data_IF_032700549071
#
_entry.id   IF_032700549071
#
_cell.length_a   1.000
_cell.length_b   1.000
_cell.length_c   1.000
_cell.angle_alpha   90.00
_cell.angle_beta   90.00
_cell.angle_gamma   90.00
#
_symmetry.space_group_name_H-M   'P 1'
#
loop_
_entity.id
_entity.type
_entity.pdbx_description
1 polymer ?
#
# COMPACT_ATOMS: atom_id res chain seq x y z
N UNK A 1 -20.89 0.19 -13.86
CA UNK A 1 -21.85 1.40 -13.68
C UNK A 1 -20.50 2.27 -14.28
N UNK A 2 -21.08 3.59 -14.75
CA UNK A 2 -19.98 4.86 -15.04
C UNK A 2 -20.68 5.82 -14.09
N UNK A 3 -19.71 6.22 -13.23
CA UNK A 3 -20.51 7.35 -12.16
C UNK A 3 -19.90 8.82 -12.94
N UNK A 4 -20.38 9.71 -12.64
CA UNK A 4 -20.50 10.86 -13.31
C UNK A 4 -20.23 11.72 -12.22
N UNK A 5 -19.35 12.09 -11.37
CA UNK A 5 -19.19 13.74 -10.53
C UNK A 5 -18.22 14.41 -10.44
N UNK A 6 -19.12 15.99 -9.83
CA UNK A 6 -17.76 17.04 -8.97
C UNK A 6 -17.69 16.88 -7.99
N UNK A 7 -16.27 17.36 -8.03
CA UNK A 7 -15.41 17.06 -6.13
C UNK A 7 -15.13 18.26 -6.14
N UNK A 8 -15.33 18.62 -4.61
CA UNK A 8 -14.82 20.02 -4.03
C UNK A 8 -14.42 19.34 -2.45
N UNK A 9 -13.75 20.83 -2.15
CA UNK A 9 -12.71 20.68 -1.13
C UNK A 9 -13.30 22.01 -0.07
N UNK A 10 -13.72 22.04 0.66
CA UNK A 10 -14.33 23.40 1.85
C UNK A 10 -12.91 23.64 2.93
N UNK A 11 -12.50 24.23 3.10
CA UNK A 11 -12.10 25.16 3.93
C UNK A 11 -12.53 26.19 5.41
N UNK A 12 -13.70 26.24 5.12
CA UNK A 12 -15.10 27.20 5.65
C UNK A 12 -16.00 26.24 6.22
N UNK A 13 -16.03 25.97 7.52
CA UNK A 13 -17.23 25.04 7.91
C UNK A 13 -18.40 26.02 8.55
N UNK A 14 -18.43 27.31 8.16
CA UNK A 14 -19.73 28.25 8.02
C UNK A 14 -20.31 27.94 6.48
N UNK A 15 -19.71 27.83 5.51
CA UNK A 15 -20.08 27.43 4.24
C UNK A 15 -20.55 26.61 4.19
N UNK A 16 -19.54 25.07 4.47
CA UNK A 16 -20.52 23.69 4.82
C UNK A 16 -21.93 23.85 5.78
N UNK A 17 -22.43 24.24 7.04
CA UNK A 17 -23.12 24.04 7.57
C UNK A 17 -24.33 24.75 6.86
N UNK A 18 -23.72 26.14 5.77
CA UNK A 18 -24.88 26.31 5.30
C UNK A 18 -25.46 25.56 4.05
N UNK A 19 -24.85 24.85 3.27
CA UNK A 19 -25.20 24.16 2.23
C UNK A 19 -25.53 22.88 3.28
N UNK A 20 -25.34 23.01 4.19
CA UNK A 20 -25.98 21.24 4.99
C UNK A 20 -27.46 21.39 5.28
N UNK A 21 -28.29 22.65 4.91
CA UNK A 21 -29.67 23.10 5.43
C UNK A 21 -30.06 24.03 4.11
N UNK A 22 -29.39 24.11 3.40
CA UNK A 22 -29.95 24.79 2.40
C UNK A 22 -31.44 24.16 1.48
N UNK A 23 -32.09 25.01 1.15
CA UNK A 23 -33.39 24.78 0.55
C UNK A 23 -33.75 24.47 -1.13
N UNK A 24 -32.56 25.42 -1.82
CA UNK A 24 -32.46 25.41 -3.00
C UNK A 24 -31.29 25.79 -3.75
N UNK A 25 -30.74 25.50 -4.62
CA UNK A 25 -29.29 25.78 -5.30
C UNK A 25 -29.58 25.94 -6.82
N UNK A 26 -29.44 27.07 -6.72
CA UNK A 26 -29.79 28.10 -7.86
C UNK A 26 -31.08 27.61 -8.82
N UNK A 27 -31.63 27.12 -9.68
CA UNK A 27 -32.99 26.21 -10.09
C UNK A 27 -33.42 24.91 -9.30
N UNK A 28 -32.78 24.77 -8.61
CA UNK A 28 -33.05 23.57 -8.16
C UNK A 28 -33.32 23.36 -6.91
N UNK A 29 -34.43 22.45 -6.28
CA UNK A 29 -35.42 22.08 -5.04
C UNK A 29 -33.98 20.94 -4.15
N UNK A 30 -33.93 21.42 -3.13
CA UNK A 30 -33.13 20.37 -2.32
C UNK A 30 -34.19 19.36 -1.40
N UNK A 31 -34.05 18.05 -1.61
CA UNK A 31 -34.90 17.24 -1.25
C UNK A 31 -34.40 15.97 -0.30
N UNK A 32 -35.29 14.67 0.34
CA UNK A 32 -34.59 14.15 0.47
C UNK A 32 -33.45 13.93 1.63
N UNK A 33 -33.18 14.85 2.48
CA UNK A 33 -32.03 14.93 2.96
C UNK A 33 -31.63 13.68 4.33
N UNK A 34 -31.02 13.13 3.72
CA UNK A 34 -30.44 12.28 4.36
C UNK A 34 -29.12 12.56 5.74
N UNK A 35 -28.82 12.49 6.93
CA UNK A 35 -27.75 12.12 7.31
C UNK A 35 -27.25 10.63 7.86
N UNK A 36 -25.91 10.00 7.23
CA UNK A 36 -25.51 8.72 7.75
C UNK A 36 -23.75 8.72 8.26
N UNK A 37 -24.05 7.66 9.19
CA UNK A 37 -22.57 7.75 9.65
C UNK A 37 -22.08 6.02 8.99
N UNK A 38 -20.92 6.26 8.68
CA UNK A 38 -19.81 5.24 8.09
C UNK A 38 -18.59 4.82 7.78
N UNK A 39 -18.02 3.63 7.75
CA UNK A 39 -16.46 3.49 7.76
C UNK A 39 -16.22 2.94 6.58
N UNK A 40 -15.51 3.13 5.82
CA UNK A 40 -14.66 2.72 4.50
C UNK A 40 -13.42 1.98 4.92
N UNK A 41 -13.11 0.98 4.69
CA UNK A 41 -12.08 0.08 4.81
C UNK A 41 -11.79 0.06 3.47
N UNK A 42 -10.32 0.20 2.82
CA UNK A 42 -9.55 0.52 2.07
C UNK A 42 -8.28 -1.16 1.88
N UNK A 43 -8.67 -1.21 0.98
CA UNK A 43 -7.73 -2.93 0.61
C UNK A 43 -6.93 -3.16 -0.69
N UNK A 44 -6.00 -3.42 -0.43
CA UNK A 44 -4.77 -3.73 -1.06
C UNK A 44 -3.79 -5.18 -1.12
N UNK A 45 -3.07 -5.61 -2.00
CA UNK A 45 -1.75 -6.93 -1.93
C UNK A 45 -0.59 -5.96 -1.34
N UNK A 46 0.09 -6.36 -0.17
CA UNK A 46 1.21 -5.59 -0.38
C UNK A 46 1.99 -4.99 -1.40
N UNK A 47 2.15 -5.67 -3.10
CA UNK A 47 2.88 -5.18 -3.92
C UNK A 47 1.98 -4.28 -4.33
N UNK A 48 0.60 -3.71 -4.07
CA UNK A 48 -0.35 -2.78 -4.33
C UNK A 48 -1.05 -3.22 -5.39
N UNK A 49 -1.81 -4.57 -5.87
CA UNK A 49 -1.75 -5.12 -7.45
C UNK A 49 -3.03 -4.44 -7.83
N UNK A 50 -4.24 -3.88 -6.94
CA UNK A 50 -5.37 -3.28 -7.57
C UNK A 50 -5.23 -2.13 -8.00
N UNK A 51 -4.20 -0.95 -7.36
CA UNK A 51 -3.71 0.20 -7.55
C UNK A 51 -2.92 0.01 -8.86
N UNK A 52 -2.20 -1.18 -9.01
CA UNK A 52 -1.13 -0.87 -10.06
C UNK A 52 -2.07 -1.91 -11.37
N UNK A 53 -3.05 -2.21 -11.07
CA UNK A 53 -4.10 -2.15 -12.14
C UNK A 53 -5.28 -1.07 -12.61
N UNK A 54 -4.85 -0.33 -12.20
CA UNK A 54 -5.77 1.01 -11.89
C UNK A 54 -6.98 1.14 -10.91
N UNK A 55 -7.09 0.31 -10.11
CA UNK A 55 -8.57 0.15 -9.27
C UNK A 55 -8.04 0.58 -7.77
N UNK A 56 -9.34 1.17 -6.98
CA UNK A 56 -9.32 1.43 -5.68
C UNK A 56 -10.26 -0.20 -4.99
N UNK A 57 -10.13 -0.21 -4.09
CA UNK A 57 -10.90 -1.35 -3.49
C UNK A 57 -11.29 -1.04 -2.17
N UNK A 58 -12.57 -1.02 -1.99
CA UNK A 58 -13.01 -0.65 -0.56
C UNK A 58 -14.58 -1.62 0.15
N UNK A 59 -14.25 -1.61 1.60
CA UNK A 59 -15.23 -2.18 2.01
C UNK A 59 -15.97 -1.17 2.64
N UNK A 60 -17.47 -0.95 2.80
CA UNK A 60 -18.12 0.02 3.38
C UNK A 60 -19.48 -0.69 4.08
N UNK A 61 -19.12 0.02 4.92
CA UNK A 61 -19.89 -0.75 6.79
C UNK A 61 -21.21 0.19 7.28
N UNK A 62 -22.19 -0.12 6.52
CA UNK A 62 -23.75 0.38 7.45
C UNK A 62 -24.28 -0.52 8.42
N UNK A 63 -25.05 -0.20 9.55
CA UNK A 63 -25.71 -0.59 9.90
C UNK A 63 -26.33 -1.87 9.34
N UNK A 64 -26.38 -3.19 9.35
CA UNK A 64 -26.95 -4.00 8.64
C UNK A 64 -26.93 -4.05 7.09
N UNK A 65 -25.97 -3.44 6.31
CA UNK A 65 -25.44 -3.15 5.29
C UNK A 65 -24.50 -3.19 4.60
N UNK A 66 -23.33 -4.13 4.02
CA UNK A 66 -22.13 -4.00 3.85
C UNK A 66 -21.79 -3.85 2.20
N UNK A 67 -20.82 -2.79 1.80
CA UNK A 67 -21.01 -2.76 0.60
C UNK A 67 -19.74 -2.75 0.12
N UNK A 68 -19.10 -3.54 -1.11
CA UNK A 68 -17.95 -3.36 -1.54
C UNK A 68 -17.49 -2.80 -2.94
N UNK A 69 -16.67 -1.71 -3.02
CA UNK A 69 -16.90 -1.54 -3.94
C UNK A 69 -15.28 -1.05 -4.86
N UNK A 70 -15.37 -1.96 -6.07
CA UNK A 70 -14.16 -1.81 -6.74
C UNK A 70 -14.05 -0.24 -8.00
N UNK A 71 -13.51 0.80 -7.99
CA UNK A 71 -13.30 2.22 -8.42
C UNK A 71 -12.50 2.37 -9.32
N UNK A 72 -12.35 2.67 -10.87
CA UNK A 72 -11.22 3.16 -11.55
C UNK A 72 -10.54 4.51 -10.74
N UNK A 73 -9.40 4.45 -10.94
CA UNK A 73 -8.43 5.76 -10.18
C UNK A 73 -8.05 6.61 -11.71
N UNK A 74 -8.87 6.70 -12.48
CA UNK A 74 -8.44 7.78 -13.85
C UNK A 74 -8.42 9.13 -13.01
N UNK A 75 -6.93 9.44 -13.40
CA UNK A 75 -6.92 11.14 -13.29
C UNK A 75 -7.49 12.09 -14.33
N UNK A 76 -8.08 12.72 -13.89
CA UNK A 76 -8.54 14.20 -14.82
C UNK A 76 -8.01 15.06 -13.98
N UNK A 77 -7.47 16.28 -14.82
CA UNK A 77 -7.98 17.83 -14.50
C UNK A 77 -8.97 18.53 -14.58
N UNK A 78 -10.20 17.63 -14.97
CA UNK A 78 -11.25 18.25 -15.20
C UNK A 78 -12.24 18.43 -13.35
N UNK A 79 -13.10 19.29 -13.03
CA UNK A 79 -13.60 18.77 -11.64
C UNK A 79 -14.62 17.91 -12.26
N UNK A 80 -15.37 17.57 -13.24
CA UNK A 80 -16.20 16.56 -13.65
C UNK A 80 -15.49 15.43 -13.73
N UNK A 81 -15.19 13.88 -13.12
CA UNK A 81 -14.87 13.24 -13.27
C UNK A 81 -15.98 12.02 -13.68
N UNK A 82 -15.42 10.99 -14.55
CA UNK A 82 -16.31 9.72 -14.99
C UNK A 82 -15.43 8.95 -14.65
N UNK A 83 -15.43 7.80 -14.04
CA UNK A 83 -14.83 6.34 -13.59
C UNK A 83 -16.26 5.35 -13.82
N UNK A 84 -15.48 3.87 -13.67
CA UNK A 84 -15.92 2.84 -13.70
C UNK A 84 -16.08 2.52 -12.07
N UNK A 85 -17.11 1.57 -11.55
CA UNK A 85 -17.33 1.76 -10.49
C UNK A 85 -18.45 0.52 -10.39
N UNK A 86 -17.70 -1.03 -9.35
CA UNK A 86 -18.41 -1.78 -9.38
C UNK A 86 -18.86 -1.91 -7.89
N UNK A 87 -20.43 -2.17 -7.98
CA UNK A 87 -20.75 -2.32 -6.37
C UNK A 87 -20.84 -3.79 -6.06
N UNK A 88 -20.99 -4.58 -4.99
CA UNK A 88 -22.02 -5.66 -4.29
C UNK A 88 -22.30 -5.25 -2.87
N UNK A 89 -23.57 -5.65 -2.51
CA UNK A 89 -23.86 -5.31 -1.05
C UNK A 89 -24.33 -6.50 -0.73
N UNK A 90 -23.78 -7.01 0.49
CA UNK A 90 -24.11 -7.68 1.21
C UNK A 90 -24.67 -7.45 2.98
N UNK A 91 -25.36 -8.38 3.10
CA UNK A 91 -25.76 -8.29 4.93
C UNK A 91 -24.76 -8.31 5.78
N UNK A 92 -23.45 -8.99 5.74
CA UNK A 92 -22.59 -8.88 6.62
C UNK A 92 -20.99 -9.18 5.91
N UNK A 93 -20.43 -8.47 6.57
CA UNK A 93 -19.12 -8.48 6.04
C UNK A 93 -18.37 -9.88 5.99
N UNK A 94 -17.79 -10.34 5.32
CA UNK A 94 -17.45 -11.82 4.98
C UNK A 94 -15.95 -11.18 3.70
N UNK A 95 -15.19 -12.26 3.25
CA UNK A 95 -14.16 -12.45 2.71
C UNK A 95 -14.22 -12.23 1.22
N UNK A 96 -13.51 -11.94 0.21
CA UNK A 96 -13.64 -11.64 -1.11
C UNK A 96 -14.34 -12.75 -1.93
N UNK A 97 -14.09 -14.03 -1.49
CA UNK A 97 -13.92 -15.09 -1.94
C UNK A 97 -15.09 -15.92 -1.42
N UNK A 98 -15.84 -15.29 -0.46
CA UNK A 98 -16.96 -15.81 0.02
C UNK A 98 -18.16 -15.30 -0.36
N UNK A 99 -18.33 -13.93 -1.75
CA UNK A 99 -19.18 -13.48 -2.17
C UNK A 99 -19.78 -14.40 -3.20
N UNK A 100 -20.80 -14.14 -3.60
CA UNK A 100 -21.45 -14.59 -4.55
C UNK A 100 -20.84 -14.30 -6.04
N UNK A 101 -21.13 -14.86 -6.86
CA UNK A 101 -20.54 -15.01 -8.55
C UNK A 101 -20.60 -13.86 -9.25
N UNK A 102 -19.46 -13.25 -9.14
CA UNK A 102 -20.10 -11.93 -10.18
C UNK A 102 -18.97 -11.02 -10.44
N UNK A 103 -18.95 -9.87 -11.01
CA UNK A 103 -17.67 -9.56 -11.61
C UNK A 103 -16.77 -9.08 -10.56
N UNK A 104 -16.97 -8.31 -10.08
CA UNK A 104 -16.40 -8.03 -8.86
C UNK A 104 -15.55 -9.04 -8.31
N UNK A 105 -15.94 -10.15 -7.14
CA UNK A 105 -15.27 -11.02 -7.19
C UNK A 105 -14.12 -11.59 -8.25
N UNK A 106 -14.75 -11.76 -9.09
CA UNK A 106 -14.42 -12.63 -10.60
C UNK A 106 -12.79 -11.61 -10.61
N UNK A 107 -12.90 -10.18 -10.67
CA UNK A 107 -11.99 -9.01 -11.05
C UNK A 107 -10.96 -9.17 -9.82
N UNK A 108 -11.14 -8.96 -8.85
CA UNK A 108 -10.42 -8.63 -7.63
C UNK A 108 -9.77 -10.23 -7.32
N UNK A 109 -10.11 -11.36 -7.22
CA UNK A 109 -9.60 -12.78 -7.21
C UNK A 109 -8.40 -13.19 -8.59
N UNK A 110 -9.01 -12.42 -9.20
CA UNK A 110 -8.00 -12.23 -10.79
C UNK A 110 -6.94 -11.30 -10.68
N UNK A 111 -6.46 -10.56 -10.18
CA UNK A 111 -6.14 -9.48 -9.88
C UNK A 111 -4.97 -9.92 -8.60
N UNK A 112 -5.12 -10.14 -8.12
CA UNK A 112 -4.58 -10.62 -6.32
C UNK A 112 -3.87 -11.73 -6.47
N UNK A 113 -4.64 -13.10 -7.22
CA UNK A 113 -4.16 -14.15 -7.54
C UNK A 113 -3.82 -15.04 -6.19
N UNK A 114 -2.54 -15.33 -5.94
CA UNK A 114 -2.75 -15.81 -4.70
C UNK A 114 -2.16 -14.63 -3.22
N UNK A 115 -2.40 -13.97 -3.49
CA UNK A 115 -2.01 -12.75 -2.49
C UNK A 115 -2.89 -12.18 -2.07
N UNK A 116 -2.72 -11.90 -0.51
CA UNK A 116 -4.07 -11.40 0.49
C UNK A 116 -4.09 -10.12 0.20
N UNK A 117 -5.34 -9.76 0.80
CA UNK A 117 -5.80 -8.23 0.83
C UNK A 117 -5.65 -7.84 2.17
N UNK A 118 -4.72 -6.76 2.32
CA UNK A 118 -4.49 -6.02 3.47
C UNK A 118 -4.99 -4.84 3.93
N UNK A 119 -5.71 -4.29 5.14
CA UNK A 119 -6.14 -3.17 5.35
C UNK A 119 -5.13 -2.10 5.04
N UNK A 120 -5.06 -1.09 4.45
CA UNK A 120 -4.26 0.11 4.20
C UNK A 120 -4.84 0.83 5.31
N UNK A 121 -5.75 1.46 4.94
CA UNK A 121 -6.30 2.55 6.00
C UNK A 121 -7.80 2.59 6.30
N UNK A 122 -8.51 3.34 7.03
CA UNK A 122 -10.08 3.51 7.10
C UNK A 122 -10.70 4.90 7.09
N UNK A 123 -11.41 4.94 6.26
CA UNK A 123 -11.83 6.36 6.16
C UNK A 123 -13.46 6.64 7.13
N UNK A 124 -13.87 7.32 7.90
CA UNK A 124 -15.08 7.82 8.61
C UNK A 124 -15.42 8.63 7.73
N UNK A 125 -16.49 8.40 8.15
CA UNK A 125 -17.79 9.07 6.98
C UNK A 125 -19.13 10.37 8.38
N UNK A 126 -19.43 11.58 8.74
CA UNK A 126 -20.41 11.68 8.90
C UNK A 126 -21.25 12.43 7.72
N UNK A 127 -21.84 12.13 6.73
CA UNK A 127 -22.65 12.18 5.63
C UNK A 127 -23.58 13.10 5.51
N UNK A 128 -24.04 14.51 4.95
CA UNK A 128 -25.55 14.64 4.62
C UNK A 128 -25.75 14.32 3.28
N UNK A 129 -26.30 13.46 2.70
CA UNK A 129 -26.93 13.48 1.27
C UNK A 129 -28.40 13.89 1.05
N UNK A 130 -28.54 14.77 -0.46
CA UNK A 130 -29.74 15.18 -0.77
C UNK A 130 -29.84 15.24 -2.16
N UNK A 131 -31.25 15.08 -2.42
CA UNK A 131 -31.40 14.99 -4.01
C UNK A 131 -31.32 16.74 -4.79
N UNK A 132 -31.10 16.93 -5.26
CA UNK A 132 -31.06 17.94 -6.24
C UNK A 132 -32.15 18.25 -7.38
N UNK A 133 -33.28 18.59 -7.66
CA UNK A 133 -34.45 18.01 -8.06
C UNK A 133 -34.57 19.53 -9.20
N UNK A 134 -35.06 19.27 -10.00
CA UNK A 134 -35.97 19.91 -11.17
C UNK A 134 -37.40 19.41 -11.46
N UNK A 135 -38.19 19.98 -10.96
CA UNK A 135 -39.84 19.49 -10.38
C UNK A 135 -39.05 18.14 -9.75
N UNK A 136 -39.55 17.24 -10.53
CA UNK A 136 -39.51 15.66 -10.43
C UNK A 136 -38.82 14.97 -10.53
N UNK A 137 -37.44 15.31 -11.24
CA UNK A 137 -36.48 15.18 -12.06
C UNK A 137 -35.30 15.35 -11.06
N UNK A 138 -34.84 13.89 -10.22
CA UNK A 138 -33.68 13.67 -9.31
C UNK A 138 -32.44 14.21 -10.30
N UNK A 139 -31.40 15.43 -10.44
CA UNK A 139 -30.66 15.95 -11.06
C UNK A 139 -29.10 15.28 -10.97
N UNK A 140 -29.14 15.40 -9.53
CA UNK A 140 -28.28 14.89 -9.23
C UNK A 140 -28.40 14.82 -7.40
N UNK A 141 -27.05 13.77 -7.16
CA UNK A 141 -27.35 13.78 -5.50
C UNK A 141 -26.50 14.84 -5.00
N UNK A 142 -26.23 15.50 -4.04
CA UNK A 142 -25.45 16.52 -3.20
C UNK A 142 -25.08 15.91 -1.88
N UNK A 143 -23.78 15.34 -2.16
CA UNK A 143 -23.12 14.74 -0.74
C UNK A 143 -21.98 15.38 0.13
N UNK A 144 -22.40 16.13 1.22
CA UNK A 144 -21.56 16.84 2.34
C UNK A 144 -21.37 15.73 2.97
N UNK A 145 -19.24 15.51 3.05
CA UNK A 145 -18.64 14.85 4.24
C UNK A 145 -17.91 15.41 4.82
N UNK A 146 -17.67 15.13 6.13
CA UNK A 146 -17.06 15.07 6.99
C UNK A 146 -15.88 14.16 7.20
N UNK A 147 -14.84 14.50 6.56
CA UNK A 147 -14.53 13.04 6.83
C UNK A 147 -13.38 12.90 7.72
N UNK A 148 -13.20 11.88 8.43
CA UNK A 148 -11.39 11.21 8.54
C UNK A 148 -10.88 10.10 8.40
N UNK A 149 -9.99 10.09 7.78
CA UNK A 149 -8.93 8.93 7.15
C UNK A 149 -7.76 8.90 8.44
N UNK A 150 -7.86 7.30 8.86
CA UNK A 150 -7.34 6.62 9.59
C UNK A 150 -5.93 6.37 9.50
N UNK A 151 -4.85 6.19 9.41
CA UNK A 151 -3.45 5.18 8.79
C UNK A 151 -2.72 5.49 10.18
N UNK A 152 -2.08 3.86 10.66
CA UNK A 152 -1.43 3.59 11.71
C UNK A 152 -1.00 4.64 12.62
N UNK A 153 -2.35 4.97 13.34
CA UNK A 153 -2.51 5.80 14.28
C UNK A 153 -2.32 7.29 14.34
N UNK A 154 -2.12 7.78 13.09
CA UNK A 154 -2.38 9.03 12.80
C UNK A 154 -3.74 9.06 11.54
N UNK A 155 -4.13 10.54 11.93
CA UNK A 155 -5.16 10.76 10.86
C UNK A 155 -5.25 12.13 10.19
N UNK A 156 -5.97 12.28 9.46
CA UNK A 156 -6.30 13.55 8.40
C UNK A 156 -7.90 13.93 8.56
N UNK A 157 -8.12 14.68 8.96
CA UNK A 157 -9.55 15.35 8.41
C UNK A 157 -9.64 16.29 7.96
N UNK A 158 -10.92 16.48 6.99
CA UNK A 158 -11.36 17.41 5.85
C UNK A 158 -12.55 17.42 5.83
N UNK A 159 -13.14 18.47 4.95
CA UNK A 159 -14.51 18.49 4.96
C UNK A 159 -14.61 18.38 2.86
N UNK A 160 -15.19 17.98 2.65
CA UNK A 160 -15.21 17.37 1.13
C UNK A 160 -17.32 17.82 0.69
N UNK A 161 -17.16 18.04 -0.50
CA UNK A 161 -18.96 18.35 -1.37
C UNK A 161 -18.60 17.19 -2.77
N UNK A 162 -18.95 16.49 -3.10
CA UNK A 162 -19.52 15.84 -4.42
C UNK A 162 -20.97 15.90 -4.73
N UNK A 163 -20.73 16.29 -5.79
CA UNK A 163 -22.28 16.03 -7.03
C UNK A 163 -21.76 15.37 -7.59
N UNK A 164 -22.86 14.18 -7.51
CA UNK A 164 -23.10 12.86 -8.73
C UNK A 164 -24.28 12.97 -8.83
N UNK A 165 -24.30 12.63 -10.68
CA UNK A 165 -25.01 12.94 -11.35
C UNK A 165 -25.86 11.77 -11.45
N UNK A 166 -27.21 11.95 -11.33
CA UNK A 166 -28.67 10.60 -11.42
C UNK A 166 -29.20 11.07 -12.56
N UNK A 167 -30.37 11.56 -13.05
CA UNK A 167 -31.56 11.70 -14.15
C UNK A 167 -30.68 13.16 -15.03
N UNK A 168 -29.73 13.77 -14.69
CA UNK A 168 -29.51 15.06 -14.73
C UNK A 168 -28.80 14.83 -16.62
N UNK A 169 -27.78 15.91 -16.88
CA UNK A 169 -27.08 15.86 -17.88
C UNK A 169 -26.01 16.96 -17.75
N UNK A 170 -24.39 16.38 -18.21
CA UNK A 170 -23.27 16.76 -17.67
C UNK A 170 -23.65 18.41 -17.76
N UNK A 171 -24.40 18.95 -18.71
CA UNK A 171 -24.24 20.61 -18.48
C UNK A 171 -25.13 20.70 -17.49
N UNK A 172 -25.82 20.18 -16.96
CA UNK A 172 -26.35 20.66 -15.38
C UNK A 172 -25.56 20.35 -14.54
N UNK A 173 -24.81 18.97 -14.20
CA UNK A 173 -23.43 18.86 -13.47
C UNK A 173 -22.93 20.21 -13.77
N UNK A 174 -22.09 20.79 -14.77
CA UNK A 174 -21.39 21.81 -15.13
C UNK A 174 -21.83 23.35 -14.54
N UNK A 175 -23.10 23.70 -14.81
CA UNK A 175 -24.14 24.45 -14.36
C UNK A 175 -23.57 24.59 -12.77
N UNK A 176 -23.78 23.29 -12.21
CA UNK A 176 -24.25 23.18 -10.91
C UNK A 176 -22.47 23.38 -9.94
N UNK A 177 -21.99 23.01 -10.80
CA UNK A 177 -20.26 23.05 -10.07
C UNK A 177 -19.55 24.22 -10.49
N UNK A 178 -20.03 25.00 -11.32
CA UNK A 178 -19.79 26.58 -11.72
C UNK A 178 -20.66 27.32 -10.00
N UNK A 179 -21.76 27.07 -10.01
CA UNK A 179 -22.56 27.39 -8.34
C UNK A 179 -21.78 27.18 -7.51
N UNK A 180 -21.57 26.39 -7.40
CA UNK A 180 -20.50 25.84 -5.81
C UNK A 180 -18.96 26.77 -6.20
N UNK A 181 -18.38 26.74 -7.40
CA UNK A 181 -17.18 27.43 -7.38
C UNK A 181 -17.65 29.15 -6.96
N UNK A 182 -18.42 29.89 -7.88
CA UNK A 182 -18.76 31.34 -8.18
C UNK A 182 -19.95 31.32 -6.78
N UNK A 183 -20.39 30.89 -6.33
CA UNK A 183 -21.62 30.96 -4.94
C UNK A 183 -20.99 30.82 -3.84
N UNK A 184 -21.03 29.53 -3.47
CA UNK A 184 -19.97 28.93 -2.19
C UNK A 184 -18.64 29.32 -2.41
N UNK A 185 -17.79 29.52 -2.97
CA UNK A 185 -16.17 29.75 -2.67
C UNK A 185 -15.68 28.27 -3.12
N UNK A 186 -16.43 27.53 -3.32
CA UNK A 186 -15.63 25.99 -3.38
C UNK A 186 -14.52 25.97 -4.20
N UNK A 187 -13.45 24.69 -3.75
CA UNK A 187 -12.62 24.68 -4.32
C UNK A 187 -12.33 23.44 -5.22
N UNK A 188 -12.50 23.36 -6.12
CA UNK A 188 -12.21 22.07 -7.02
C UNK A 188 -11.50 20.91 -6.23
N UNK A 189 -11.68 19.79 -6.00
CA UNK A 189 -10.41 18.49 -5.60
C UNK A 189 -10.54 17.74 -6.72
N UNK A 190 -8.91 17.54 -6.65
CA UNK A 190 -7.77 17.08 -7.77
C UNK A 190 -7.99 15.54 -6.95
N UNK A 191 -8.07 15.28 -5.64
CA UNK A 191 -7.88 14.02 -4.96
C UNK A 191 -9.00 13.13 -4.63
N UNK A 192 -9.22 11.86 -4.54
CA UNK A 192 -10.45 10.97 -4.15
C UNK A 192 -9.37 11.14 -2.39
N UNK A 193 -10.89 10.35 -2.10
CA UNK A 193 -10.41 9.35 -0.49
C UNK A 193 -9.30 8.63 -0.88
N UNK A 194 -9.17 7.95 -1.88
CA UNK A 194 -8.30 6.65 -1.56
C UNK A 194 -6.46 7.32 -1.65
N UNK A 195 -6.70 8.39 -2.40
CA UNK A 195 -5.47 9.22 -2.79
C UNK A 195 -4.80 10.17 -1.65
N UNK A 196 -5.57 10.81 -0.60
CA UNK A 196 -5.23 11.27 0.05
C UNK A 196 -5.28 10.22 1.29
N UNK A 197 -5.51 8.86 1.44
CA UNK A 197 -5.52 7.86 2.57
C UNK A 197 -4.11 7.39 1.94
N UNK A 198 -3.62 7.00 0.67
CA UNK A 198 -2.11 6.85 0.28
C UNK A 198 -1.22 8.08 1.15
N UNK A 199 -1.59 9.45 0.41
CA UNK A 199 -0.54 10.19 0.88
C UNK A 199 -0.25 10.14 2.95
N UNK A 200 -1.19 10.08 3.31
CA UNK A 200 -1.21 9.81 4.73
C UNK A 200 -0.27 8.54 5.28
N UNK A 201 -0.24 7.42 4.55
CA UNK A 201 0.29 6.55 4.26
C UNK A 201 1.99 6.89 4.25
N UNK A 202 2.26 7.61 3.07
CA UNK A 202 3.74 8.05 2.84
C UNK A 202 4.34 8.62 3.95
N UNK A 203 3.21 9.72 4.22
CA UNK A 203 3.50 10.78 5.09
C UNK A 203 4.40 10.23 6.69
N UNK A 204 2.96 8.71 6.89
CA UNK A 204 3.63 8.02 8.22
C UNK A 204 5.02 7.49 7.99
N UNK A 205 5.24 7.00 6.93
CA UNK A 205 6.79 5.90 6.72
C UNK A 205 8.05 7.31 6.91
N UNK A 206 7.48 8.62 6.10
CA UNK A 206 8.30 9.79 6.39
C UNK A 206 8.67 10.20 7.59
N UNK A 207 7.33 10.28 8.86
CA UNK A 207 7.70 10.73 10.35
C UNK A 207 8.53 9.54 11.05
N UNK A 208 7.85 8.26 10.69
CA UNK A 208 8.93 6.94 11.03
C UNK A 208 9.91 7.19 10.87
N UNK A 209 10.52 7.81 9.31
CA UNK A 209 12.01 7.77 9.06
C UNK A 209 12.75 8.70 10.19
N UNK A 210 11.80 9.54 10.16
CA UNK A 210 12.31 11.06 11.45
C UNK A 210 12.33 10.48 12.74
N UNK A 211 12.17 9.47 13.29
CA UNK A 211 12.23 8.85 14.55
C UNK A 211 13.47 8.22 14.43
N UNK A 212 14.20 7.63 13.53
CA UNK A 212 15.64 6.30 13.45
C UNK A 212 16.65 7.70 13.26
N UNK A 213 17.54 7.76 14.53
CA UNK A 213 18.82 8.11 14.66
C UNK A 213 19.57 7.31 13.85
N UNK A 214 20.20 8.02 12.82
CA UNK A 214 21.50 7.15 11.54
C UNK A 214 22.43 8.52 11.98
N UNK A 215 22.48 9.27 12.74
CA UNK A 215 23.37 10.37 12.71
C UNK A 215 23.76 11.19 11.11
N UNK A 216 24.98 11.31 11.01
CA UNK A 216 25.13 12.08 9.49
C UNK A 216 25.54 10.77 8.34
N UNK A 217 24.03 10.74 7.38
CA UNK A 217 23.77 10.11 6.34
C UNK A 217 24.81 11.11 5.25
N UNK A 218 25.39 10.19 4.13
CA UNK A 218 26.03 10.74 2.94
C UNK A 218 24.74 11.07 1.97
N UNK A 219 24.32 12.44 1.57
CA UNK A 219 23.50 12.82 0.78
C UNK A 219 23.92 12.34 -0.79
N UNK A 220 23.38 11.67 -1.58
CA UNK A 220 23.46 11.51 -2.94
C UNK A 220 22.90 12.43 -4.01
N UNK A 221 23.68 12.85 -4.84
CA UNK A 221 23.71 13.50 -5.80
C UNK A 221 22.60 12.92 -6.85
N UNK A 222 21.89 13.28 -7.34
CA UNK A 222 20.64 13.20 -8.20
C UNK A 222 20.20 12.01 -8.15
N UNK A 223 18.63 11.74 -7.69
CA UNK A 223 18.20 10.30 -8.12
C UNK A 223 17.01 10.32 -8.49
N UNK A 224 16.95 9.36 -9.24
CA UNK A 224 15.61 9.80 -10.35
C UNK A 224 13.87 9.36 -8.95
N UNK A 225 13.00 10.16 -8.99
CA UNK A 225 12.24 9.36 -7.91
C UNK A 225 11.43 8.61 -9.23
N UNK A 226 10.79 7.07 -8.57
CA UNK A 226 9.88 6.35 -9.41
C UNK A 226 8.96 5.89 -8.63
N UNK A 227 7.61 6.07 -8.74
CA UNK A 227 6.61 5.11 -7.80
C UNK A 227 7.14 3.72 -7.82
N UNK A 228 6.41 2.98 -6.57
CA UNK A 228 7.18 1.77 -6.47
C UNK A 228 6.03 0.79 -7.48
N UNK A 229 4.74 1.40 -8.13
CA UNK A 229 4.45 0.33 -9.12
C UNK A 229 4.80 0.60 -10.08
N UNK A 230 5.41 1.81 -10.57
CA UNK A 230 6.33 2.12 -12.09
C UNK A 230 7.44 1.15 -12.17
N UNK A 231 8.06 1.40 -10.80
CA UNK A 231 9.44 0.76 -10.79
C UNK A 231 9.16 -0.71 -11.00
N UNK A 232 8.21 -1.64 -10.46
CA UNK A 232 8.12 -3.15 -10.19
C UNK A 232 7.52 -3.50 -11.79
N UNK A 233 6.78 -2.74 -12.51
CA UNK A 233 6.14 -2.61 -13.92
C UNK A 233 7.53 -2.55 -15.03
N UNK A 234 7.96 -1.67 -15.20
CA UNK A 234 9.55 -1.09 -15.70
C UNK A 234 10.32 -2.06 -15.74
N UNK A 235 10.56 -2.84 -14.67
CA UNK A 235 11.51 -3.88 -14.62
C UNK A 235 10.89 -5.47 -14.65
N UNK A 236 9.85 -5.44 -14.90
CA UNK A 236 8.86 -6.92 -15.28
C UNK A 236 9.15 -7.70 -14.08
N UNK A 237 9.37 -7.22 -12.42
CA UNK A 237 9.46 -7.65 -11.39
C UNK A 237 8.04 -8.90 -10.66
N UNK A 238 8.64 -10.31 -10.88
CA UNK A 238 7.53 -11.43 -10.84
C UNK A 238 7.09 -11.10 -9.77
N UNK A 239 5.57 -10.38 -9.45
CA UNK A 239 4.75 -9.61 -8.27
C UNK A 239 4.69 -11.26 -7.71
N UNK A 240 4.06 -12.18 -8.25
CA UNK A 240 3.66 -13.20 -6.99
C UNK A 240 5.05 -13.34 -6.25
N UNK A 241 5.72 -13.97 -6.79
CA UNK A 241 7.41 -14.32 -5.79
C UNK A 241 7.24 -12.61 -5.17
N UNK A 242 7.43 -11.49 -5.47
CA UNK A 242 7.59 -10.36 -4.35
C UNK A 242 6.92 -10.24 -3.67
N UNK A 243 5.33 -10.69 -3.63
CA UNK A 243 4.65 -11.05 -2.79
C UNK A 243 5.16 -11.97 -1.53
N UNK A 244 5.11 -12.95 -2.29
CA UNK A 244 5.03 -14.16 -1.06
C UNK A 244 6.51 -13.94 -0.29
N UNK A 245 7.40 -13.61 -0.83
CA UNK A 245 8.59 -13.38 -0.20
C UNK A 245 8.39 -12.20 0.83
N UNK A 246 7.68 -10.86 0.33
CA UNK A 246 7.34 -9.91 0.97
C UNK A 246 6.86 -10.53 2.62
N UNK A 247 5.83 -11.20 2.50
CA UNK A 247 4.56 -11.63 3.70
C UNK A 247 5.70 -12.91 4.12
N UNK A 248 6.72 -13.77 4.01
CA UNK A 248 7.42 -14.19 4.59
C UNK A 248 8.40 -13.69 4.98
N UNK A 249 8.67 -12.24 4.91
CA UNK A 249 9.84 -11.45 5.43
C UNK A 249 9.58 -10.59 6.50
N UNK A 250 7.94 -10.17 6.33
CA UNK A 250 7.42 -9.59 7.41
C UNK A 250 6.78 -10.79 8.43
N UNK A 251 6.57 -11.70 8.40
CA UNK A 251 6.42 -12.99 9.46
C UNK A 251 7.68 -12.96 10.14
N UNK A 252 8.54 -12.81 9.80
CA UNK A 252 10.05 -13.25 10.24
C UNK A 252 10.39 -11.90 10.70
N UNK A 253 10.06 -10.69 10.67
CA UNK A 253 10.39 -9.51 11.04
C UNK A 253 9.73 -9.08 12.35
N UNK A 254 8.18 -8.99 12.13
CA UNK A 254 7.30 -9.42 13.35
C UNK A 254 7.99 -10.33 14.54
N UNK A 255 7.66 -11.62 14.31
CA UNK A 255 7.55 -12.96 14.80
C UNK A 255 9.27 -12.55 15.99
N UNK A 256 10.44 -12.67 15.44
CA UNK A 256 11.76 -12.37 15.54
C UNK A 256 12.05 -10.76 16.18
N UNK A 257 11.46 -9.96 16.39
CA UNK A 257 11.63 -8.81 16.66
C UNK A 257 13.05 -8.84 17.43
N UNK A 258 12.58 -9.56 18.86
CA UNK A 258 13.17 -9.70 20.32
C UNK A 258 15.07 -10.44 20.00
N UNK A 259 14.73 -10.86 19.11
CA UNK A 259 16.08 -11.56 17.81
C UNK A 259 16.86 -10.98 17.42
N UNK A 260 16.54 -10.56 16.18
CA UNK A 260 17.62 -9.23 15.47
C UNK A 260 17.40 -7.68 15.84
N UNK A 261 15.92 -7.71 16.54
CA UNK A 261 16.50 -6.16 17.33
C UNK A 261 16.10 -4.98 16.14
N UNK A 262 15.71 -4.93 15.08
CA UNK A 262 15.18 -4.10 14.32
C UNK A 262 14.51 -3.58 14.60
N UNK A 263 14.34 -1.93 14.57
CA UNK A 263 13.33 -1.10 15.33
C UNK A 263 12.09 -1.39 14.35
N UNK A 264 11.21 -1.16 14.82
CA UNK A 264 9.79 -1.88 14.28
C UNK A 264 9.42 -0.71 12.91
N UNK A 265 10.13 1.00 13.51
CA UNK A 265 9.81 1.49 12.22
C UNK A 265 10.29 0.83 10.92
N UNK A 266 11.00 -0.15 10.77
CA UNK A 266 11.42 -0.24 9.63
C UNK A 266 10.73 -1.34 8.72
N UNK A 267 9.44 -1.17 9.50
CA UNK A 267 8.51 -2.52 9.11
C UNK A 267 8.15 -2.61 7.34
N UNK A 268 7.70 -0.93 7.04
CA UNK A 268 7.67 -0.54 5.78
C UNK A 268 8.91 -0.45 4.95
N UNK A 269 9.86 0.14 5.25
CA UNK A 269 10.78 -0.44 4.35
C UNK A 269 11.20 -1.54 4.30
N UNK A 270 11.12 -2.91 4.88
CA UNK A 270 11.64 -4.00 4.96
C UNK A 270 10.31 -4.34 3.71
N UNK A 271 8.80 -4.29 3.65
CA UNK A 271 7.88 -4.46 2.78
C UNK A 271 8.75 -4.10 1.46
N UNK A 272 9.06 -2.95 1.10
CA UNK A 272 9.84 -2.52 0.11
C UNK A 272 10.90 -3.44 -0.37
N UNK A 273 11.93 -3.03 0.69
CA UNK A 273 13.03 -4.08 0.00
C UNK A 273 12.75 -5.63 -0.29
N UNK A 274 11.76 -6.16 0.38
CA UNK A 274 11.37 -7.18 -0.49
C UNK A 274 10.85 -7.38 -1.30
N UNK A 275 9.67 -6.25 -1.72
CA UNK A 275 9.07 -6.33 -3.16
C UNK A 275 10.01 -5.94 -4.41
N UNK A 276 11.00 -5.13 -4.45
CA UNK A 276 12.02 -4.74 -5.34
C UNK A 276 13.47 -5.89 -5.19
N UNK A 277 13.77 -6.42 -4.59
CA UNK A 277 14.60 -7.74 -3.92
C UNK A 277 14.98 -7.65 -5.81
N UNK A 278 14.46 -8.10 -6.78
CA UNK A 278 14.56 -9.16 -7.53
C UNK A 278 14.34 -8.08 -9.01
N UNK A 279 14.23 -6.91 -8.77
CA UNK A 279 14.19 -5.47 -9.52
C UNK A 279 15.44 -5.93 -11.04
N UNK A 280 16.39 -6.52 -10.51
CA UNK A 280 17.62 -6.55 -11.41
C UNK A 280 17.29 -7.76 -12.70
N UNK A 281 15.97 -8.81 -12.49
CA UNK A 281 16.35 -9.74 -13.51
C UNK A 281 15.97 -9.57 -15.16
N UNK A 282 15.25 -9.12 -14.95
CA UNK A 282 15.18 -8.26 -16.52
C UNK A 282 16.82 -8.03 -16.69
N UNK A 283 17.52 -7.26 -16.31
CA UNK A 283 18.64 -6.13 -17.22
C UNK A 283 19.98 -7.43 -16.63
N UNK A 284 19.63 -8.53 -15.64
CA UNK A 284 20.62 -9.61 -16.06
C UNK A 284 20.53 -10.65 -14.96
N UNK A 285 20.29 -11.67 -15.27
CA UNK A 285 19.71 -12.61 -14.65
C UNK A 285 20.44 -14.02 -13.84
N UNK A 286 22.17 -13.51 -14.37
CA UNK A 286 23.31 -14.17 -13.58
C UNK A 286 23.65 -13.29 -12.41
N UNK A 287 23.42 -11.93 -12.77
CA UNK A 287 24.09 -10.62 -11.93
C UNK A 287 23.17 -10.24 -11.47
N UNK A 288 21.82 -10.39 -11.26
CA UNK A 288 20.59 -9.65 -10.69
C UNK A 288 20.80 -8.80 -9.51
N UNK A 289 21.49 -9.59 -8.65
CA UNK A 289 21.48 -8.63 -7.36
C UNK A 289 22.69 -7.50 -7.37
N UNK A 290 23.54 -7.69 -8.40
CA UNK A 290 24.01 -6.04 -8.68
C UNK A 290 23.73 -4.92 -9.79
N UNK A 291 22.50 -5.91 -11.04
CA UNK A 291 22.18 -5.04 -11.86
C UNK A 291 20.72 -3.85 -10.69
N UNK A 292 20.17 -4.65 -10.28
CA UNK A 292 19.06 -4.09 -8.92
C UNK A 292 19.84 -3.28 -8.50
N UNK A 293 20.90 -3.47 -7.29
CA UNK A 293 21.65 -2.83 -6.73
C UNK A 293 21.89 -1.40 -7.58
N UNK A 294 22.45 -1.12 -8.93
CA UNK A 294 23.02 -0.02 -9.52
C UNK A 294 21.37 0.40 -10.23
N UNK A 295 20.56 -0.44 -10.24
CA UNK A 295 19.18 0.76 -10.41
C UNK A 295 18.59 1.28 -9.65
N UNK A 296 18.84 0.50 -8.04
CA UNK A 296 18.25 1.27 -6.89
C UNK A 296 18.65 2.55 -6.51
N UNK A 297 20.14 2.60 -6.89
CA UNK A 297 21.02 3.33 -6.34
C UNK A 297 21.05 4.30 -7.48
N UNK A 298 20.47 4.23 -8.63
CA UNK A 298 20.45 5.56 -9.68
C UNK A 298 18.83 5.75 -9.65
N UNK A 299 17.59 4.99 -9.51
CA UNK A 299 16.36 5.58 -9.28
C UNK A 299 16.24 4.45 -7.97
N UNK A 300 14.78 5.72 -7.30
CA UNK A 300 14.35 5.05 -5.88
C UNK A 300 12.70 4.95 -5.88
N UNK A 301 12.32 4.18 -5.31
CA UNK A 301 10.65 4.04 -4.98
C UNK A 301 10.36 5.73 -4.39
N UNK A 302 9.91 5.96 -4.81
CA UNK A 302 8.99 7.48 -4.24
C UNK A 302 8.40 7.77 -3.03
N UNK A 303 8.02 6.34 -2.43
CA UNK A 303 7.24 5.66 -1.15
C UNK A 303 8.49 5.90 -0.10
N UNK A 304 9.38 5.63 -0.49
CA UNK A 304 10.57 5.74 0.81
C UNK A 304 11.43 7.12 0.74
N UNK A 305 11.85 7.37 2.10
CA UNK A 305 11.88 9.15 2.55
C UNK A 305 13.68 8.67 2.45
N UNK A 306 14.76 9.42 2.19
CA UNK A 306 15.88 9.93 2.75
C UNK A 306 15.49 9.29 4.15
N UNK A 307 16.80 8.88 4.68
CA UNK A 307 17.93 8.08 4.39
C UNK A 307 17.34 6.70 3.81
N UNK A 308 16.07 6.33 4.26
CA UNK A 308 15.77 4.76 4.59
C UNK A 308 16.04 4.03 3.34
N UNK A 309 15.77 4.68 1.71
CA UNK A 309 15.66 4.20 0.84
C UNK A 309 17.57 3.89 0.43
N UNK A 310 17.84 3.96 1.02
CA UNK A 310 19.41 3.52 0.98
C UNK A 310 19.73 2.18 1.26
N UNK A 311 18.84 1.65 2.27
CA UNK A 311 18.88 0.33 2.62
C UNK A 311 18.56 -0.72 1.38
N UNK A 312 17.49 -0.47 0.82
CA UNK A 312 17.44 -1.37 -0.76
C UNK A 312 18.22 -1.84 -1.65
N UNK A 313 19.52 -0.68 -2.24
CA UNK A 313 19.92 -1.14 -2.79
C UNK A 313 21.21 -2.51 -2.35
N UNK A 314 21.09 -2.13 -1.13
CA UNK A 314 22.56 -3.40 -0.52
C UNK A 314 21.50 -4.39 0.38
N UNK A 315 20.37 -4.38 0.75
CA UNK A 315 19.05 -5.64 0.72
C UNK A 315 19.12 -6.72 -0.71
N UNK A 316 18.91 -6.00 -1.74
CA UNK A 316 19.08 -6.30 -3.18
C UNK A 316 20.24 -6.84 -3.63
N UNK A 317 21.48 -6.34 -2.91
CA UNK A 317 22.97 -6.73 -3.72
C UNK A 317 22.89 -7.96 -3.21
N UNK A 318 22.67 -8.28 -1.26
CA UNK A 318 23.10 -9.33 -0.41
C UNK A 318 22.13 -10.61 -0.45
N UNK A 319 21.00 -10.47 -1.27
CA UNK A 319 19.89 -11.40 -1.15
C UNK A 319 20.47 -12.48 -1.89
N UNK A 320 21.54 -12.87 -2.91
CA UNK A 320 21.09 -14.01 -4.08
C UNK A 320 22.63 -14.68 -3.69
N UNK A 321 23.82 -14.32 -3.32
CA UNK A 321 25.52 -15.09 -3.40
C UNK A 321 25.26 -15.56 -1.84
N UNK A 322 26.24 -16.45 -1.44
CA UNK A 322 26.39 -16.97 -0.56
C UNK A 322 27.41 -16.07 0.63
N UNK A 323 26.68 -15.51 1.76
CA UNK A 323 27.64 -14.59 2.43
C UNK A 323 28.64 -15.47 3.48
N UNK A 324 29.87 -15.22 3.07
CA UNK A 324 30.93 -15.66 4.26
C UNK A 324 31.67 -14.21 4.94
N UNK A 325 32.09 -14.32 5.78
CA UNK A 325 33.31 -13.57 6.99
C UNK A 325 34.04 -12.59 5.51
N UNK A 326 35.17 -13.23 4.58
CA UNK A 326 35.96 -12.63 3.64
C UNK A 326 34.40 -11.64 2.90
N UNK A 327 33.64 -11.95 2.46
CA UNK A 327 32.70 -11.32 1.72
C UNK A 327 32.15 -9.96 2.37
N UNK A 328 32.10 -10.03 3.68
CA UNK A 328 31.54 -9.48 4.61
C UNK A 328 32.68 -8.31 4.42
N UNK A 329 33.90 -8.59 4.79
CA UNK A 329 35.03 -7.94 5.24
C UNK A 329 35.40 -6.91 3.99
N UNK A 330 34.92 -7.82 2.72
CA UNK A 330 34.87 -7.08 1.48
C UNK A 330 34.16 -6.11 0.88
N UNK A 331 32.50 -6.06 1.43
CA UNK A 331 31.94 -4.94 1.56
C UNK A 331 31.83 -3.83 2.86
N UNK A 332 32.45 -4.12 3.91
CA UNK A 332 32.42 -2.88 4.60
C UNK A 332 34.41 -1.94 4.34
N UNK A 333 34.86 -2.42 3.17
CA UNK A 333 36.23 -1.44 2.60
C UNK A 333 35.33 -1.23 0.88
N UNK A 334 34.36 -1.46 0.89
CA UNK A 334 33.88 -0.43 -0.75
C UNK A 334 33.40 0.32 0.27
N UNK A 335 33.86 1.39 -0.27
CA UNK A 335 33.80 3.05 -0.49
C UNK A 335 31.67 3.70 -0.18
N UNK A 336 31.05 2.97 -0.86
CA UNK A 336 29.89 3.48 -0.67
C UNK A 336 29.35 2.69 0.20
N UNK A 337 29.74 1.83 0.75
CA UNK A 337 28.78 0.90 1.86
C UNK A 337 29.62 1.51 3.15
N UNK A 338 30.20 1.44 3.23
CA UNK A 338 31.45 1.84 4.45
C UNK A 338 30.99 3.45 4.80
N UNK A 339 30.53 4.14 3.89
CA UNK A 339 30.53 5.66 4.28
C UNK A 339 28.96 5.10 4.91
N UNK A 340 27.91 4.66 4.71
CA UNK A 340 27.22 4.43 5.87
C UNK A 340 27.07 4.65 7.25
N UNK A 341 26.63 5.25 7.92
CA UNK A 341 26.32 4.90 9.46
C UNK A 341 26.42 3.51 9.82
N UNK A 342 27.12 3.08 10.82
CA UNK A 342 27.50 2.01 11.68
C UNK A 342 26.26 1.16 11.94
N UNK A 343 24.93 1.93 12.50
CA UNK A 343 23.62 1.24 12.87
C UNK A 343 22.94 1.01 11.35
N UNK A 344 22.78 1.83 10.19
CA UNK A 344 22.54 2.02 9.13
C UNK A 344 22.96 0.47 8.15
N UNK A 345 24.15 0.29 8.71
CA UNK A 345 24.90 -1.28 7.77
C UNK A 345 24.56 -2.05 8.74
N UNK A 346 24.16 -2.42 9.84
CA UNK A 346 23.42 -3.41 10.82
C UNK A 346 22.36 -3.35 10.38
N UNK A 347 21.27 -2.72 10.48
CA UNK A 347 20.11 -2.52 10.18
C UNK A 347 19.95 -2.98 8.63
N UNK A 348 20.31 -2.65 8.00
CA UNK A 348 20.53 -3.32 6.31
C UNK A 348 21.17 -4.88 6.56
N UNK A 349 22.53 -5.34 7.04
CA UNK A 349 22.88 -6.74 7.27
C UNK A 349 21.76 -7.79 7.90
N UNK A 350 20.88 -7.22 8.74
CA UNK A 350 19.57 -7.83 9.48
C UNK A 350 18.39 -8.28 8.76
N UNK A 351 18.35 -6.92 8.03
CA UNK A 351 17.06 -6.87 7.09
C UNK A 351 17.62 -7.78 5.96
N UNK A 352 18.95 -8.05 5.24
CA UNK A 352 18.86 -8.82 4.12
C UNK A 352 19.49 -10.23 4.60
N UNK A 353 19.93 -10.28 5.88
CA UNK A 353 19.54 -12.05 6.61
C UNK A 353 18.08 -12.14 6.67
N UNK A 354 16.66 -11.31 7.13
CA UNK A 354 15.83 -11.51 7.24
C UNK A 354 15.27 -12.11 5.53
N UNK A 355 15.54 -11.33 4.50
CA UNK A 355 14.88 -11.45 3.28
C UNK A 355 15.75 -12.50 2.32
N UNK A 356 17.19 -12.78 2.41
CA UNK A 356 17.46 -13.85 2.22
C UNK A 356 16.86 -15.29 2.62
N UNK A 357 16.35 -15.43 3.53
CA UNK A 357 15.90 -16.51 4.24
C UNK A 357 14.34 -16.58 3.56
N UNK A 358 13.48 -15.35 3.94
CA UNK A 358 12.11 -15.28 3.28
C UNK A 358 12.51 -15.68 1.54
N UNK A 359 13.29 -15.54 0.84
CA UNK A 359 13.33 -15.62 -0.56
C UNK A 359 13.57 -17.09 -0.81
N UNK A 360 14.46 -17.53 0.01
CA UNK A 360 14.82 -18.76 0.04
C UNK A 360 13.60 -19.78 0.18
N UNK A 361 12.52 -19.61 1.03
CA UNK A 361 10.95 -19.92 1.41
C UNK A 361 10.09 -20.25 0.27
N UNK A 362 10.62 -18.70 -0.64
CA UNK A 362 9.75 -19.06 -1.64
C UNK A 362 10.47 -19.27 -3.10
N UNK A 363 11.21 -20.56 -3.09
CA UNK A 363 12.66 -20.83 -4.30
C UNK A 363 11.51 -21.69 -5.03
N UNK A 364 10.61 -22.69 -4.36
CA UNK A 364 9.63 -23.40 -5.21
C UNK A 364 8.60 -22.82 -5.89
N UNK A 365 8.28 -21.57 -5.49
CA UNK A 365 6.78 -21.31 -5.96
C UNK A 365 5.64 -22.12 -6.12
N UNK A 366 5.45 -22.84 -4.80
CA UNK A 366 4.44 -23.89 -4.57
C UNK A 366 3.84 -23.51 -2.74
N UNK A 367 3.66 -22.42 -3.01
CA UNK A 367 2.82 -21.85 -1.67
C UNK A 367 3.58 -22.43 0.00
N UNK A 368 4.66 -22.67 -0.08
CA UNK A 368 5.26 -23.07 1.13
C UNK A 368 4.64 -21.46 2.52
N UNK A 369 4.37 -21.77 3.50
CA UNK A 369 4.37 -20.78 4.32
C UNK A 369 4.70 -21.41 5.87
N UNK A 370 5.10 -20.32 6.35
CA UNK A 370 5.16 -20.33 7.96
C UNK A 370 3.99 -21.04 8.61
N UNK A 371 4.22 -22.06 9.57
CA UNK A 371 3.52 -22.22 10.48
C UNK A 371 3.43 -22.15 11.94
N UNK A 372 4.44 -22.24 12.05
CA UNK A 372 5.34 -22.01 13.52
C UNK A 372 6.44 -21.71 13.68
N UNK A 373 7.19 -20.63 14.81
CA UNK A 373 8.67 -20.35 14.82
C UNK A 373 8.01 -20.26 16.62
N UNK A 374 9.98 -20.99 16.78
CA UNK A 374 9.93 -21.45 17.71
C UNK A 374 11.22 -20.83 18.64
N UNK A 375 11.50 -20.28 19.54
CA UNK A 375 13.00 -19.65 19.48
C UNK A 375 13.28 -20.96 20.91
N UNK A 376 14.00 -21.53 20.83
CA UNK A 376 14.95 -22.58 21.61
C UNK A 376 16.26 -22.52 21.68
N UNK A 377 16.54 -22.13 23.36
CA UNK A 377 17.95 -21.86 23.74
C UNK A 377 18.38 -20.11 23.03
N UNK A 378 19.05 -20.55 22.40
CA UNK A 378 20.02 -19.83 21.63
C UNK A 378 19.37 -19.86 19.62
N UNK A 379 18.90 -21.04 19.58
CA UNK A 379 18.38 -21.35 17.92
C UNK A 379 16.93 -20.75 17.62
N UNK A 380 16.73 -20.58 16.77
CA UNK A 380 15.42 -20.28 15.95
C UNK A 380 15.01 -21.35 15.37
N UNK A 381 13.88 -22.38 15.26
CA UNK A 381 13.00 -22.96 14.37
C UNK A 381 12.10 -22.53 13.99
N UNK A 382 12.00 -22.63 12.35
CA UNK A 382 11.16 -22.27 11.60
C UNK A 382 10.11 -23.72 11.35
N UNK A 383 8.89 -23.80 11.32
CA UNK A 383 8.12 -24.86 10.78
C UNK A 383 7.45 -24.08 9.52
N UNK A 384 7.74 -25.48 8.31
CA UNK A 384 7.38 -24.79 7.02
C UNK A 384 6.40 -26.09 6.91
N UNK A 385 5.10 -25.38 5.90
CA UNK A 385 3.76 -26.49 5.55
C UNK A 385 3.82 -26.06 3.99
N UNK A 386 2.98 -26.71 3.36
CA UNK A 386 2.93 -26.66 2.11
C UNK A 386 3.50 -27.45 0.98
N UNK A 387 3.19 -27.81 -0.15
CA UNK A 387 4.04 -28.77 -1.25
C UNK A 387 5.03 -28.30 -1.40
N UNK A 388 5.99 -26.86 -1.39
CA UNK A 388 6.88 -27.07 -1.28
C UNK A 388 7.86 -26.90 -0.57
N UNK A 389 7.64 -27.29 0.60
CA UNK A 389 8.01 -26.76 2.27
C UNK A 389 9.20 -27.85 2.14
N UNK A 390 9.82 -28.90 1.86
CA UNK A 390 11.31 -29.79 1.74
C UNK A 390 11.93 -28.87 1.59
N UNK A 391 11.81 -28.53 0.01
CA UNK A 391 12.67 -27.59 -0.76
C UNK A 391 13.03 -26.40 -0.33
N UNK A 392 11.86 -25.46 0.28
CA UNK A 392 11.88 -24.24 0.67
C UNK A 392 12.74 -24.20 2.03
N UNK A 393 12.45 -25.01 3.36
CA UNK A 393 13.34 -25.72 4.16
C UNK A 393 14.50 -25.67 4.21
N UNK A 394 14.75 -26.30 3.09
CA UNK A 394 16.52 -26.64 2.64
C UNK A 394 17.48 -25.38 1.79
N UNK A 395 16.33 -24.89 0.72
CA UNK A 395 16.80 -23.46 0.67
C UNK A 395 17.01 -22.52 1.22
N UNK A 396 16.22 -22.32 2.40
CA UNK A 396 15.82 -21.09 3.56
C UNK A 396 17.14 -21.43 4.35
N UNK A 397 17.38 -22.91 4.86
CA UNK A 397 18.93 -23.05 5.87
C UNK A 397 19.88 -22.65 4.78
N UNK A 398 20.18 -22.93 3.51
CA UNK A 398 21.03 -22.70 2.49
C UNK A 398 21.46 -20.82 2.27
N UNK A 399 20.14 -20.33 2.58
CA UNK A 399 20.30 -19.11 2.68
C UNK A 399 20.61 -18.25 4.19
N UNK A 400 20.15 -18.94 4.99
CA UNK A 400 20.87 -18.51 6.14
C UNK A 400 22.17 -18.24 6.79
N UNK A 401 23.12 -17.89 5.96
CA UNK A 401 24.36 -17.95 6.35
C UNK A 401 24.68 -16.55 6.65
N UNK A 402 23.82 -15.78 6.43
CA UNK A 402 24.08 -13.98 7.28
C UNK A 402 23.30 -13.80 8.02
N UNK A 403 22.34 -14.73 8.33
CA UNK A 403 21.71 -14.40 9.88
C UNK A 403 22.36 -15.12 10.53
N UNK A 404 23.66 -16.12 10.31
CA UNK A 404 24.48 -16.70 11.57
C UNK A 404 25.78 -15.79 11.81
N UNK A 405 25.90 -15.30 10.85
CA UNK A 405 26.97 -13.85 10.66
C UNK A 405 26.71 -13.02 11.98
N UNK A 406 25.59 -12.21 11.76
CA UNK A 406 24.89 -11.13 11.88
C UNK A 406 24.36 -11.51 13.59
N UNK A 407 23.79 -12.38 13.70
CA UNK A 407 22.80 -12.80 15.01
C UNK A 407 23.71 -13.62 16.03
N UNK A 408 24.73 -14.07 15.66
CA UNK A 408 25.44 -15.01 16.54
C UNK A 408 24.10 -16.40 17.34
N UNK A 409 23.49 -16.57 16.09
CA UNK A 409 21.99 -17.71 16.68
C UNK A 409 21.75 -18.37 14.81
N UNK A 410 21.51 -19.72 14.88
CA UNK A 410 21.46 -20.63 14.62
C UNK A 410 19.36 -20.28 13.74
N UNK A 411 19.59 -20.39 12.75
CA UNK A 411 17.87 -20.65 12.30
C UNK A 411 17.70 -22.17 11.90
N UNK A 412 17.09 -23.00 12.02
CA UNK A 412 16.68 -24.25 11.04
C UNK A 412 15.63 -24.46 11.07
N UNK A 413 15.25 -25.02 9.47
CA UNK A 413 13.91 -25.00 9.31
C UNK A 413 13.47 -26.51 9.08
N UNK A 414 11.50 -26.86 9.10
CA UNK A 414 11.46 -27.97 9.37
C UNK A 414 10.02 -28.03 8.74
N UNK A 415 10.41 -29.19 7.94
CA UNK A 415 8.89 -28.93 6.87
C UNK A 415 8.14 -29.94 7.62
N UNK A 416 6.96 -29.43 7.83
CA UNK A 416 5.48 -29.89 8.25
C UNK A 416 4.69 -30.52 7.64
N UNK A 417 4.11 -31.79 7.87
CA UNK A 417 3.09 -32.19 6.69
C UNK A 417 1.59 -31.31 6.51
#
# INVERSE_FOLDING_TARGET
MMEIEAKFLLSDEVVFEKLSSIDSIDTFTVANRIKSNFKDTYFDTLDMALYSAGYSFRCREKPGKITYTLKSLEKTDSVIRKREEIEVVVPEKCEVSELDEGRLKSFVLNVIGSGKLFSLFEVIHERTSCDLMDDSRNVAELSLDDVVIKCKGNEKAYLEVEVELQEGSEDELQSLAEVMVGDFGLMPGSSSKFDNGLELWRENISRTAGKLDYGKVPSRKKIDPITFTELLNDYDVERNHARKVTENSLALFDELISVHRLDPDLRDTMIMAALVHDVGVTTDVKGHHKAGRDILLRQSPAEIPFPLYLILPWTTFLHKKKIHEDKLAKLFVKKKFSALPQKMRDDILRMAAILRIADGMDYSRMDSVISNIETRNKDVIIEIKGPGSEIDARRAEKKSDLWGLVLDRAVKFRPVA
#
